data_IF_711114677622
#
_entry.id   IF_711114677622
#
_cell.length_a   1.000
_cell.length_b   1.000
_cell.length_c   1.000
_cell.angle_alpha   90.00
_cell.angle_beta   90.00
_cell.angle_gamma   90.00
#
_symmetry.space_group_name_H-M   'P 1'
#
loop_
_entity.id
_entity.type
_entity.pdbx_description
1 polymer ?
#
# COMPACT_ATOMS: atom_id res chain seq x y z
N UNK A 1 6.51 -13.19 -12.26
CA UNK A 1 7.38 -14.12 -11.35
C UNK A 1 7.37 -15.64 -12.13
N UNK A 2 6.31 -16.14 -12.61
CA UNK A 2 6.15 -17.63 -13.09
C UNK A 2 7.30 -17.52 -14.21
N UNK A 3 7.56 -16.54 -14.78
CA UNK A 3 8.27 -16.59 -16.01
C UNK A 3 9.93 -16.60 -15.18
N UNK A 4 10.07 -15.93 -14.34
CA UNK A 4 11.20 -15.68 -13.75
C UNK A 4 11.52 -17.64 -12.77
N UNK A 5 10.47 -17.98 -12.31
CA UNK A 5 10.60 -18.98 -11.55
C UNK A 5 10.54 -20.06 -12.56
N UNK A 6 10.45 -20.03 -13.80
CA UNK A 6 10.67 -21.15 -14.76
C UNK A 6 12.29 -20.68 -15.34
N UNK A 7 13.13 -19.71 -14.48
CA UNK A 7 14.50 -19.81 -15.59
C UNK A 7 14.39 -18.55 -15.78
N UNK A 8 13.60 -17.69 -16.07
CA UNK A 8 13.94 -16.42 -16.94
C UNK A 8 14.55 -15.07 -16.01
N UNK A 9 14.91 -14.14 -16.78
CA UNK A 9 15.59 -12.72 -15.91
C UNK A 9 14.30 -11.55 -16.24
N UNK A 10 13.85 -10.73 -15.28
CA UNK A 10 13.40 -9.68 -15.73
C UNK A 10 13.91 -8.96 -16.52
N UNK A 11 15.85 -8.68 -16.23
CA UNK A 11 15.72 -7.64 -17.04
C UNK A 11 15.67 -6.40 -16.79
N UNK A 12 15.51 -5.73 -18.14
CA UNK A 12 14.50 -4.49 -18.69
C UNK A 12 13.74 -4.56 -18.83
N UNK A 13 12.54 -4.19 -18.63
CA UNK A 13 10.81 -4.23 -19.46
C UNK A 13 10.21 -2.80 -18.62
N UNK A 14 9.80 -2.75 -19.96
CA UNK A 14 9.08 -1.03 -20.19
C UNK A 14 8.17 -1.08 -19.22
N UNK A 15 7.40 -1.76 -18.50
CA UNK A 15 5.79 -2.30 -17.85
C UNK A 15 6.79 -1.78 -16.36
N UNK A 16 7.65 -2.81 -16.03
CA UNK A 16 8.12 -2.23 -14.53
C UNK A 16 9.18 -1.44 -14.57
N UNK A 17 9.64 -0.58 -15.33
CA UNK A 17 10.64 0.82 -15.54
C UNK A 17 9.81 1.83 -15.00
N UNK A 18 8.60 1.58 -15.44
CA UNK A 18 7.86 2.61 -15.04
C UNK A 18 7.17 2.47 -13.97
N UNK A 19 6.48 1.10 -13.51
CA UNK A 19 5.92 0.93 -12.48
C UNK A 19 6.86 0.03 -11.56
N UNK A 20 8.19 0.77 -11.28
CA UNK A 20 8.44 0.05 -10.11
C UNK A 20 8.21 -0.39 -8.93
N UNK A 21 6.95 0.23 -8.63
CA UNK A 21 6.76 -0.10 -7.16
C UNK A 21 5.53 -1.29 -7.82
N UNK A 22 5.60 -2.70 -8.56
CA UNK A 22 5.16 -3.56 -8.98
C UNK A 22 6.14 -4.89 -8.57
N UNK A 23 7.94 -4.15 -8.65
CA UNK A 23 8.70 -5.43 -8.05
C UNK A 23 8.56 -6.08 -7.03
N UNK A 24 7.84 -5.15 -5.91
CA UNK A 24 8.06 -6.26 -4.77
C UNK A 24 6.81 -6.73 -4.63
N UNK A 25 5.70 -6.87 -5.26
CA UNK A 25 4.71 -8.10 -5.40
C UNK A 25 5.05 -8.87 -6.51
N UNK A 26 5.92 -9.37 -7.46
CA UNK A 26 7.05 -10.06 -7.98
C UNK A 26 7.53 -10.70 -7.39
N UNK A 27 8.73 -10.12 -6.34
CA UNK A 27 9.32 -10.94 -5.72
C UNK A 27 8.48 -11.76 -5.00
N UNK A 28 7.32 -11.28 -4.22
CA UNK A 28 6.82 -12.15 -3.05
C UNK A 28 5.77 -13.16 -3.84
N UNK A 29 5.72 -13.10 -4.98
CA UNK A 29 5.05 -13.61 -6.04
C UNK A 29 5.80 -14.69 -6.60
N UNK A 30 7.28 -14.38 -6.55
CA UNK A 30 8.15 -15.32 -7.08
C UNK A 30 8.90 -16.58 -6.21
N UNK A 31 8.50 -15.86 -4.65
CA UNK A 31 8.74 -16.50 -3.54
C UNK A 31 8.43 -17.55 -2.98
N UNK A 32 6.27 -17.25 -3.48
CA UNK A 32 5.43 -18.17 -3.17
C UNK A 32 5.88 -19.09 -3.92
N UNK A 33 6.03 -19.08 -5.13
CA UNK A 33 6.28 -20.01 -6.16
C UNK A 33 7.36 -21.40 -5.79
N UNK A 34 8.35 -20.40 -5.45
CA UNK A 34 9.50 -21.44 -4.80
C UNK A 34 8.90 -22.14 -3.46
N UNK A 35 8.86 -21.40 -2.71
CA UNK A 35 7.87 -22.21 -1.71
C UNK A 35 7.23 -23.32 -1.72
N UNK A 36 6.19 -23.24 -2.75
CA UNK A 36 5.32 -24.03 -3.29
C UNK A 36 5.85 -25.60 -3.76
N UNK A 37 6.82 -25.02 -4.82
CA UNK A 37 7.66 -25.79 -5.57
C UNK A 37 8.30 -26.99 -4.55
N UNK A 38 8.53 -26.89 -3.18
CA UNK A 38 9.33 -27.46 -2.59
C UNK A 38 8.63 -28.34 -1.95
N UNK A 39 7.38 -27.80 -1.52
CA UNK A 39 6.02 -28.60 -1.16
C UNK A 39 5.59 -29.65 -1.74
N UNK A 40 6.50 -31.15 -2.23
CA UNK A 40 6.17 -31.79 -2.67
C UNK A 40 4.97 -32.89 -2.61
N UNK A 41 3.90 -32.33 -1.61
CA UNK A 41 2.51 -32.87 -1.25
C UNK A 41 1.48 -32.12 -2.07
N UNK A 42 1.92 -31.19 -3.03
CA UNK A 42 0.37 -30.53 -3.83
C UNK A 42 0.37 -30.55 -5.36
N UNK A 43 0.01 -30.81 -5.83
CA UNK A 43 0.24 -30.58 -7.54
C UNK A 43 0.18 -29.64 -7.77
N UNK A 44 1.67 -28.77 -8.55
CA UNK A 44 2.07 -27.74 -8.24
C UNK A 44 1.08 -26.29 -9.30
N UNK A 45 0.15 -26.11 -8.74
CA UNK A 45 -0.42 -24.60 -9.28
C UNK A 45 -0.07 -23.12 -8.70
N UNK A 46 0.63 -22.61 -8.92
CA UNK A 46 1.30 -21.13 -8.41
C UNK A 46 0.48 -20.13 -7.82
N UNK A 47 -1.00 -20.18 -9.00
CA UNK A 47 -1.91 -19.41 -8.81
C UNK A 47 -2.60 -19.78 -7.39
N UNK A 48 -3.07 -21.27 -7.31
CA UNK A 48 -3.49 -21.33 -6.01
C UNK A 48 -2.97 -20.86 -4.73
N UNK A 49 -1.71 -20.90 -4.30
CA UNK A 49 -0.37 -20.60 -3.34
C UNK A 49 -1.00 -19.12 -2.90
N UNK A 50 -1.13 -18.49 -4.71
CA UNK A 50 -1.56 -16.88 -3.98
C UNK A 50 -2.63 -16.98 -3.37
N UNK A 51 -3.72 -17.17 -4.08
CA UNK A 51 -5.04 -17.31 -3.72
C UNK A 51 -5.27 -17.78 -2.02
N UNK A 52 -4.70 -18.77 -1.64
CA UNK A 52 -4.33 -18.87 0.17
C UNK A 52 -3.60 -17.92 0.21
N UNK A 53 -3.12 -17.49 0.27
CA UNK A 53 -1.93 -16.04 0.77
C UNK A 53 -2.69 -14.91 0.88
N UNK A 54 -3.70 -14.89 0.25
CA UNK A 54 -4.54 -13.65 -0.37
C UNK A 54 -5.46 -14.01 0.76
N UNK A 55 -6.33 -15.14 0.94
CA UNK A 55 -7.28 -15.27 2.08
C UNK A 55 -6.37 -15.21 3.38
N UNK A 56 -5.51 -15.92 3.49
CA UNK A 56 -4.85 -15.33 5.02
C UNK A 56 -5.09 -14.14 5.04
N UNK A 57 -4.48 -13.31 4.21
CA UNK A 57 -3.99 -11.77 4.55
C UNK A 57 -5.27 -10.94 4.80
N UNK A 58 -6.57 -11.56 4.12
CA UNK A 58 -7.63 -10.80 4.36
C UNK A 58 -7.95 -11.41 5.71
N UNK A 59 -8.01 -12.29 6.01
CA UNK A 59 -8.68 -13.32 7.35
C UNK A 59 -7.62 -12.62 8.50
N UNK A 60 -6.36 -12.57 8.26
CA UNK A 60 -5.39 -11.20 9.25
C UNK A 60 -6.16 -10.37 9.42
N UNK A 61 -6.70 -9.19 7.99
CA UNK A 61 -7.20 -8.10 8.53
C UNK A 61 -8.31 -7.79 9.03
N UNK A 62 -9.35 -8.59 8.87
CA UNK A 62 -10.19 -9.22 9.70
C UNK A 62 -10.50 -8.49 11.28
N UNK A 63 -9.29 -10.09 11.56
CA UNK A 63 -9.08 -10.63 12.72
C UNK A 63 -8.63 -9.03 13.15
N UNK A 64 -7.14 -8.26 12.95
CA UNK A 64 -6.82 -7.77 13.68
C UNK A 64 -7.69 -6.44 13.93
N UNK A 65 -8.68 -6.06 12.88
CA UNK A 65 -9.21 -4.92 12.77
C UNK A 65 -10.46 -5.03 13.82
N UNK A 66 -10.85 -6.13 13.98
CA UNK A 66 -11.85 -6.22 15.00
C UNK A 66 -11.21 -6.47 16.26
N UNK A 67 -9.84 -7.26 16.57
CA UNK A 67 -9.28 -6.96 17.87
C UNK A 67 -9.01 -5.51 18.25
N UNK A 68 -8.72 -4.74 17.09
CA UNK A 68 -8.12 -3.15 17.05
C UNK A 68 -9.38 -2.55 17.88
N UNK A 69 -10.60 -2.91 17.54
CA UNK A 69 -11.57 -1.78 17.72
C UNK A 69 -12.16 -2.73 18.92
N UNK A 70 -12.16 -3.89 19.48
CA UNK A 70 -12.66 -4.26 20.67
C UNK A 70 -11.83 -3.37 22.10
N UNK A 71 -10.33 -3.59 21.56
CA UNK A 71 -9.32 -2.77 23.16
C UNK A 71 -9.53 -1.37 22.89
N UNK A 72 -9.91 -0.65 21.68
CA UNK A 72 -10.02 0.96 21.44
C UNK A 72 -11.28 0.81 22.46
N UNK A 73 -12.68 0.20 21.91
CA UNK A 73 -13.93 1.03 22.54
C UNK A 73 -14.31 0.09 23.60
N UNK A 74 -13.96 -1.24 24.11
CA UNK A 74 -13.93 -2.00 24.89
C UNK A 74 -15.45 -2.38 25.11
N UNK A 75 -15.69 -2.53 23.51
CA UNK A 75 -17.61 -2.68 23.52
C UNK A 75 -17.80 -3.76 22.18
N UNK A 76 -18.39 -5.17 23.21
CA UNK A 76 -18.15 -5.99 21.88
C UNK A 76 -19.16 -6.12 20.81
N UNK A 77 -20.12 -5.32 21.04
CA UNK A 77 -21.18 -5.02 19.96
C UNK A 77 -20.64 -3.95 18.83
N UNK A 78 -19.92 -3.03 18.90
CA UNK A 78 -19.10 -2.37 17.79
C UNK A 78 -18.03 -3.60 17.24
N UNK A 79 -17.58 -3.95 17.56
CA UNK A 79 -16.75 -5.37 17.39
C UNK A 79 -17.05 -5.86 16.66
N UNK A 80 -18.70 -6.70 16.88
CA UNK A 80 -19.18 -7.62 16.41
C UNK A 80 -19.98 -6.93 14.88
N UNK A 81 -20.32 -5.61 14.81
CA UNK A 81 -20.69 -4.67 13.78
C UNK A 81 -19.75 -4.62 13.05
N UNK A 82 -18.72 -4.34 13.36
CA UNK A 82 -16.75 -4.03 12.73
C UNK A 82 -16.58 -5.41 11.78
N UNK A 83 -16.88 -6.80 12.35
CA UNK A 83 -16.96 -8.17 12.00
C UNK A 83 -17.67 -8.22 10.69
N UNK A 84 -18.92 -7.94 11.13
CA UNK A 84 -19.61 -8.18 10.11
C UNK A 84 -19.90 -7.59 8.45
N UNK A 85 -19.25 -6.35 8.76
CA UNK A 85 -19.08 -5.28 7.66
C UNK A 85 -17.30 -5.78 6.94
N UNK A 86 -16.43 -6.30 7.44
CA UNK A 86 -15.38 -6.42 7.05
C UNK A 86 -15.91 -7.81 6.33
N UNK A 87 -16.61 -8.12 6.58
CA UNK A 87 -16.76 -9.68 6.16
C UNK A 87 -17.55 -9.79 4.72
N UNK A 88 -18.46 -8.42 5.04
CA UNK A 88 -19.03 -8.25 3.69
C UNK A 88 -18.59 -7.63 2.57
N UNK A 89 -17.73 -6.56 3.22
CA UNK A 89 -16.45 -5.84 2.58
C UNK A 89 -15.07 -6.62 1.75
N UNK A 90 -14.38 -7.18 2.78
CA UNK A 90 -13.05 -7.84 2.81
C UNK A 90 -13.55 -9.47 2.24
N UNK A 91 -14.18 -10.32 2.92
CA UNK A 91 -14.62 -11.76 2.50
C UNK A 91 -15.49 -12.16 1.48
N UNK A 92 -15.98 -11.22 1.35
CA UNK A 92 -16.60 -11.36 -0.18
C UNK A 92 -16.02 -10.72 -1.57
N UNK A 93 -15.13 -9.85 -1.60
CA UNK A 93 -14.26 -9.01 -2.11
C UNK A 93 -13.47 -9.78 -3.17
N UNK A 94 -13.23 -9.49 -4.58
CA UNK A 94 -13.18 -9.89 -5.54
C UNK A 94 -11.27 -10.61 -5.32
N UNK A 95 -10.91 -9.36 -4.33
CA UNK A 95 -9.28 -9.18 -4.20
C UNK A 95 -8.67 -10.29 -3.54
N UNK A 96 -9.35 -11.46 -3.28
CA UNK A 96 -8.37 -12.31 -3.12
C UNK A 96 -8.53 -13.61 -3.99
N UNK A 97 -8.57 -13.31 -5.00
CA UNK A 97 -8.39 -13.80 -6.19
C UNK A 97 -7.23 -13.15 -7.24
N UNK A 98 -7.17 -11.91 -7.35
CA UNK A 98 -6.44 -11.31 -8.13
C UNK A 98 -5.33 -10.99 -7.63
N UNK A 99 -3.93 -11.42 -7.99
CA UNK A 99 -2.59 -11.10 -7.78
C UNK A 99 -2.11 -9.60 -7.91
N UNK A 100 -2.75 -8.81 -6.74
CA UNK A 100 -2.25 -7.34 -7.26
C UNK A 100 -2.09 -6.92 -5.51
N UNK A 101 -1.19 -5.97 -5.61
CA UNK A 101 -0.68 -5.38 -4.43
C UNK A 101 -1.59 -5.18 -3.39
N UNK A 102 -3.11 -4.31 -3.53
CA UNK A 102 -3.74 -4.15 -2.80
C UNK A 102 -4.37 -5.73 -1.91
N UNK A 103 -4.60 -6.02 -2.64
CA UNK A 103 -5.25 -7.77 -1.91
C UNK A 103 -4.22 -8.33 -0.67
N UNK A 104 -2.73 -7.89 -0.93
CA UNK A 104 -2.22 -8.56 -0.10
C UNK A 104 -1.61 -6.89 1.12
N UNK A 105 -1.40 -6.18 0.31
CA UNK A 105 -1.13 -4.93 1.79
C UNK A 105 -2.72 -4.55 2.07
N UNK A 106 -3.65 -4.95 2.26
CA UNK A 106 -4.67 -4.20 2.49
C UNK A 106 -4.99 -4.54 4.12
N UNK A 107 -4.22 -5.71 4.72
CA UNK A 107 -4.47 -6.52 6.19
C UNK A 107 -2.42 -5.49 6.69
N UNK A 108 -2.00 -4.98 6.20
CA UNK A 108 -0.50 -4.44 6.72
C UNK A 108 -0.70 -3.15 8.12
N UNK A 109 -1.53 -2.36 7.00
CA UNK A 109 -1.65 -1.36 8.01
C UNK A 109 -2.32 -1.38 9.32
N UNK A 110 -3.77 -2.39 9.29
CA UNK A 110 -4.29 -2.64 10.49
C UNK A 110 -3.39 -3.48 11.32
N UNK A 111 -2.94 -4.43 10.56
CA UNK A 111 -2.13 -5.26 11.22
C UNK A 111 -1.30 -4.44 12.47
N UNK A 112 -0.12 -3.46 11.67
CA UNK A 112 0.34 -2.58 12.49
C UNK A 112 0.35 -1.89 13.56
N UNK A 113 -1.16 -1.21 13.22
CA UNK A 113 -1.89 -0.41 14.23
C UNK A 113 -2.17 -1.56 14.99
N UNK A 114 -3.17 -2.73 14.74
CA UNK A 114 -3.10 -3.39 16.14
C UNK A 114 -1.88 -3.58 16.77
N UNK A 115 -1.28 -4.40 16.68
CA UNK A 115 0.37 -4.61 17.19
C UNK A 115 0.84 -3.40 18.01
N UNK A 116 0.62 -1.87 17.08
CA UNK A 116 1.47 -0.93 18.07
C UNK A 116 0.37 -0.66 19.32
N UNK A 117 -0.42 -0.86 18.75
CA UNK A 117 -1.73 -0.68 20.45
C UNK A 117 -1.61 -1.60 21.61
N UNK A 118 -0.78 -2.97 21.16
CA UNK A 118 -0.33 -3.76 22.22
C UNK A 118 0.94 -3.41 23.24
N UNK A 119 1.42 -2.58 22.10
CA UNK A 119 3.00 -1.84 22.75
C UNK A 119 3.30 -0.71 23.29
N UNK A 120 2.40 -0.30 22.87
CA UNK A 120 1.71 1.86 23.43
C UNK A 120 1.77 1.27 24.75
N UNK A 121 2.79 2.48 25.63
CA UNK A 121 2.66 3.04 26.65
C UNK A 121 3.37 1.84 27.40
N UNK A 122 4.13 1.16 27.40
CA UNK A 122 5.13 0.05 27.79
C UNK A 122 6.57 0.77 27.61
N UNK A 123 6.91 1.16 29.14
CA UNK A 123 8.12 1.17 29.58
C UNK A 123 9.31 0.21 29.80
N UNK A 124 9.75 -0.31 28.75
CA UNK A 124 10.80 -0.98 28.51
C UNK A 124 11.58 -1.24 27.54
N UNK A 125 12.90 -1.35 27.54
CA UNK A 125 13.84 -1.80 26.64
C UNK A 125 13.11 -2.47 25.20
N UNK A 126 12.35 -3.75 25.53
CA UNK A 126 11.38 -4.09 24.13
C UNK A 126 10.86 -3.54 23.45
N UNK A 127 9.91 -2.70 24.47
CA UNK A 127 9.31 -1.71 23.28
C UNK A 127 9.84 -1.01 22.29
N UNK A 128 11.27 -0.40 22.16
CA UNK A 128 12.16 -0.10 21.61
C UNK A 128 11.95 -0.99 20.36
N UNK A 129 12.81 -1.92 21.18
CA UNK A 129 12.60 -3.43 19.79
C UNK A 129 11.40 -4.06 18.85
N UNK A 130 10.46 -3.45 19.58
CA UNK A 130 8.99 -3.86 19.18
C UNK A 130 8.56 -2.86 18.41
N UNK A 131 8.68 -1.68 18.66
CA UNK A 131 8.69 -0.32 18.07
C UNK A 131 9.18 -0.06 16.74
N UNK A 132 10.17 -0.75 16.40
CA UNK A 132 11.38 -0.85 15.44
C UNK A 132 10.90 -1.81 14.49
N UNK A 133 10.50 -3.13 15.22
CA UNK A 133 10.23 -3.69 14.19
C UNK A 133 9.08 -3.57 13.57
N UNK A 134 8.08 -3.02 14.19
CA UNK A 134 6.60 -2.15 13.53
C UNK A 134 6.96 -1.29 12.45
N UNK A 135 7.98 -0.47 12.55
CA UNK A 135 8.72 0.99 11.71
C UNK A 135 8.55 0.45 10.66
N UNK A 136 9.51 -1.16 10.67
CA UNK A 136 10.50 -2.08 9.71
C UNK A 136 9.34 -2.23 8.66
N UNK A 137 8.20 -3.06 9.53
CA UNK A 137 7.34 -3.63 8.78
C UNK A 137 6.49 -2.64 7.97
N UNK A 138 5.99 -1.66 8.39
CA UNK A 138 5.59 -0.38 7.60
C UNK A 138 6.06 0.36 6.41
N UNK A 139 7.47 0.64 7.14
CA UNK A 139 8.48 0.58 5.59
C UNK A 139 8.36 -0.29 4.63
N UNK A 140 8.72 -1.56 5.05
CA UNK A 140 8.90 -2.81 3.84
C UNK A 140 7.28 -2.91 3.39
N UNK A 141 6.18 -2.52 3.85
CA UNK A 141 4.91 -2.58 3.23
C UNK A 141 4.65 -1.30 2.55
N UNK A 142 5.18 -0.42 2.56
CA UNK A 142 5.62 1.07 2.00
C UNK A 142 6.12 0.89 0.69
N UNK A 143 6.75 0.40 0.96
CA UNK A 143 7.59 -0.17 -0.54
C UNK A 143 6.71 -0.90 -1.55
N UNK A 144 5.85 -2.16 -1.08
CA UNK A 144 5.00 -2.82 -2.22
C UNK A 144 3.55 -1.63 -2.14
N UNK A 145 3.15 -0.99 -1.03
CA UNK A 145 2.26 0.12 -1.85
C UNK A 145 2.13 1.52 -0.74
N UNK A 146 2.64 2.50 -1.31
CA UNK A 146 2.99 3.69 -0.65
C UNK A 146 1.47 4.28 0.14
N UNK A 147 0.15 3.43 -0.04
CA UNK A 147 -0.84 3.79 1.27
C UNK A 147 -0.67 2.95 2.12
N UNK A 148 0.16 2.19 2.53
CA UNK A 148 0.73 1.60 4.00
C UNK A 148 1.53 2.37 4.79
N UNK A 149 2.23 3.26 4.13
CA UNK A 149 3.23 4.12 5.03
C UNK A 149 2.08 5.58 6.17
N UNK A 150 0.75 5.33 5.60
CA UNK A 150 -0.45 6.19 6.14
C UNK A 150 -0.63 5.95 7.98
N UNK A 151 -0.52 4.10 7.91
CA UNK A 151 -0.52 3.50 9.41
C UNK A 151 0.93 4.09 10.09
N UNK A 152 2.17 4.09 9.74
CA UNK A 152 3.46 4.47 9.66
C UNK A 152 3.59 6.70 10.46
N UNK A 153 3.18 6.65 9.90
CA UNK A 153 2.42 8.43 9.83
C UNK A 153 1.80 8.87 10.71
N UNK A 154 0.55 7.95 11.09
CA UNK A 154 -0.45 7.85 11.72
C UNK A 154 0.24 7.30 13.58
N UNK A 155 0.86 6.12 13.26
CA UNK A 155 1.95 6.02 14.88
C UNK A 155 2.90 6.94 15.31
N UNK A 156 3.83 7.77 14.57
CA UNK A 156 4.55 8.63 14.77
C UNK A 156 3.84 9.91 15.16
N UNK A 157 2.92 10.82 14.76
CA UNK A 157 1.93 11.74 15.09
C UNK A 157 1.33 11.28 16.51
N UNK A 158 0.64 10.05 16.58
CA UNK A 158 0.14 9.44 17.80
C UNK A 158 0.84 9.49 18.85
N UNK A 159 2.59 8.98 18.40
CA UNK A 159 3.76 8.91 19.88
C UNK A 159 4.19 10.36 19.89
N UNK A 160 3.95 11.19 19.14
CA UNK A 160 4.39 12.45 19.01
C UNK A 160 3.49 13.13 20.57
N UNK A 161 2.01 13.59 20.23
CA UNK A 161 1.47 14.07 21.06
C UNK A 161 1.23 12.97 22.32
N UNK A 162 1.38 11.58 22.06
CA UNK A 162 1.76 10.91 23.72
C UNK A 162 3.02 10.99 24.30
N UNK A 163 3.95 11.72 23.77
CA UNK A 163 4.99 11.46 24.93
C UNK A 163 4.86 13.28 25.41
N UNK A 164 4.23 14.20 24.14
CA UNK A 164 4.45 15.33 24.76
C UNK A 164 3.27 15.21 25.95
N UNK A 165 2.33 14.88 25.91
CA UNK A 165 1.50 14.64 26.89
C UNK A 165 1.89 13.87 28.30
N UNK A 166 2.49 13.17 28.58
CA UNK A 166 2.56 12.38 29.26
C UNK A 166 4.17 12.52 29.92
N UNK A 167 5.14 12.82 29.21
CA UNK A 167 6.59 13.53 30.02
C UNK A 167 6.14 14.34 29.99
N UNK A 168 6.63 15.17 32.13
CA UNK A 168 6.63 16.69 31.83
C UNK A 168 8.23 16.88 31.90
N UNK A 169 8.64 15.78 31.63
CA UNK A 169 10.32 16.49 31.60
C UNK A 169 10.74 16.52 30.06
N UNK A 170 11.32 18.01 29.19
CA UNK A 170 11.49 18.56 28.21
C UNK A 170 12.80 17.55 27.61
N UNK A 171 13.63 17.26 28.63
CA UNK A 171 15.04 16.31 27.99
C UNK A 171 14.49 14.94 27.73
N UNK A 172 13.45 14.19 28.86
CA UNK A 172 12.85 13.28 28.67
C UNK A 172 12.18 13.00 27.09
N UNK A 173 11.48 13.70 27.04
CA UNK A 173 10.54 14.07 25.87
C UNK A 173 11.59 13.89 24.59
N UNK A 174 12.64 14.92 24.35
CA UNK A 174 13.45 15.22 23.24
C UNK A 174 14.15 13.26 23.10
N UNK A 175 14.80 12.93 24.05
CA UNK A 175 15.64 11.72 23.80
C UNK A 175 14.59 10.62 23.59
N UNK A 176 13.40 10.54 24.24
CA UNK A 176 12.14 9.26 23.88
C UNK A 176 11.99 9.53 22.46
N UNK A 177 11.58 10.98 22.00
CA UNK A 177 11.55 11.03 20.56
C UNK A 177 12.56 10.91 19.78
N UNK A 178 13.57 11.60 19.88
CA UNK A 178 14.73 11.45 19.14
C UNK A 178 15.10 10.15 18.90
N UNK A 179 14.92 9.68 19.38
CA UNK A 179 15.15 7.71 19.84
C UNK A 179 14.37 7.33 18.81
N UNK A 180 13.11 7.68 18.88
CA UNK A 180 12.33 7.02 17.62
C UNK A 180 12.57 7.16 16.56
N UNK A 181 12.67 8.26 16.63
CA UNK A 181 12.80 9.46 14.97
C UNK A 181 14.13 8.46 14.28
N UNK A 182 15.61 8.51 15.27
CA UNK A 182 16.45 7.68 14.70
C UNK A 182 15.89 6.00 14.30
N UNK A 183 15.40 5.65 15.28
CA UNK A 183 15.12 4.31 14.78
C UNK A 183 13.86 4.26 13.47
N UNK A 184 13.00 4.53 12.93
CA UNK A 184 12.35 5.11 11.81
C UNK A 184 13.25 5.49 10.45
N UNK A 185 14.43 6.28 10.77
CA UNK A 185 15.44 6.19 9.73
C UNK A 185 16.07 4.96 9.55
N UNK A 186 16.69 4.46 10.42
CA UNK A 186 17.04 2.86 10.12
C UNK A 186 15.99 2.12 9.64
N UNK A 187 14.85 1.79 10.28
CA UNK A 187 14.05 1.01 9.86
C UNK A 187 13.74 1.76 8.38
N UNK A 188 13.53 2.79 7.82
CA UNK A 188 13.53 3.11 6.30
C UNK A 188 14.48 2.71 5.52
N UNK A 189 15.78 3.11 5.87
CA UNK A 189 17.18 2.58 5.44
C UNK A 189 16.88 0.64 5.14
N UNK A 190 16.84 0.40 6.27
CA UNK A 190 16.81 -0.97 6.53
C UNK A 190 15.69 -1.47 5.12
N UNK A 191 14.44 -1.48 4.86
CA UNK A 191 13.35 -1.42 3.64
C UNK A 191 14.20 -1.04 2.67
N UNK A 192 14.72 -0.27 2.54
CA UNK A 192 15.44 0.13 1.25
C UNK A 192 15.99 -0.31 0.32
N UNK A 193 17.28 -0.85 1.18
CA UNK A 193 18.24 -2.12 1.11
C UNK A 193 17.09 -3.29 1.05
N UNK A 194 16.20 -3.66 1.77
CA UNK A 194 15.44 -4.75 1.45
C UNK A 194 14.93 -4.88 0.02
N UNK A 195 14.55 -3.50 -0.69
CA UNK A 195 14.04 -3.15 -2.05
C UNK A 195 15.06 -3.71 -2.93
N UNK A 196 16.61 -3.13 -3.00
CA UNK A 196 17.72 -3.22 -3.84
C UNK A 196 17.90 -4.89 -3.65
N UNK A 197 17.90 -5.85 -2.92
CA UNK A 197 17.70 -7.22 -2.25
C UNK A 197 16.54 -7.86 -3.56
N UNK A 198 15.77 -7.35 -2.99
CA UNK A 198 14.52 -7.85 -4.32
C UNK A 198 14.64 -7.25 -5.99
N UNK A 199 15.15 -6.37 -6.27
CA UNK A 199 15.82 -5.94 -7.28
C UNK A 199 17.00 -6.96 -8.22
N UNK A 200 17.46 -7.34 -7.27
CA UNK A 200 18.95 -7.88 -7.42
C UNK A 200 18.38 -9.50 -7.58
N UNK A 201 17.38 -9.64 -6.75
CA UNK A 201 17.02 -11.49 -6.99
C UNK A 201 16.44 -11.76 -8.18
N UNK A 202 15.74 -10.83 -8.80
CA UNK A 202 14.99 -11.13 -9.63
C UNK A 202 15.54 -10.09 -10.66
N UNK A 203 16.83 -10.37 -10.69
CA UNK A 203 17.72 -9.56 -12.12
C UNK A 203 17.04 -8.22 -12.62
N UNK A 204 16.62 -7.35 -11.86
CA UNK A 204 15.82 -6.32 -13.04
C UNK A 204 16.71 -5.17 -12.61
N UNK A 205 16.77 -4.73 -14.09
CA UNK A 205 17.87 -3.23 -13.96
C UNK A 205 16.85 -2.09 -13.93
N UNK A 206 17.02 -1.33 -12.45
CA UNK A 206 16.40 -0.35 -12.08
C UNK A 206 16.80 0.66 -13.22
N UNK A 207 15.66 1.26 -13.83
CA UNK A 207 15.99 2.83 -14.28
C UNK A 207 15.17 4.10 -13.14
N UNK A 208 15.53 4.80 -12.88
CA UNK A 208 14.98 5.74 -12.05
C UNK A 208 14.82 7.01 -13.00
N UNK A 209 14.77 7.39 -14.21
CA UNK A 209 14.68 8.18 -14.77
C UNK A 209 13.57 8.23 -15.83
N UNK A 210 12.82 6.70 -15.79
CA UNK A 210 11.79 6.26 -16.66
C UNK A 210 10.66 6.32 -15.63
N UNK A 211 11.22 6.27 -14.22
CA UNK A 211 9.92 5.86 -12.96
C UNK A 211 9.44 6.54 -12.70
N UNK A 212 7.68 6.38 -12.76
CA UNK A 212 6.76 7.23 -12.15
C UNK A 212 6.88 7.60 -11.27
N UNK A 213 7.05 8.89 -10.85
CA UNK A 213 6.95 9.80 -9.50
C UNK A 213 5.79 10.34 -9.13
N UNK A 214 6.20 10.71 -7.63
CA UNK A 214 4.41 11.04 -6.95
C UNK A 214 4.25 12.46 -7.68
N UNK A 215 5.01 13.17 -8.49
CA UNK A 215 3.95 14.27 -9.60
C UNK A 215 3.49 13.67 -10.35
N UNK A 216 3.64 13.01 -11.20
CA UNK A 216 2.92 12.05 -12.13
C UNK A 216 1.81 11.45 -11.23
N UNK A 217 1.77 10.58 -10.38
CA UNK A 217 0.25 10.43 -9.74
C UNK A 217 -0.50 11.86 -9.00
N UNK A 218 0.25 12.56 -8.68
CA UNK A 218 -0.87 14.40 -8.19
C UNK A 218 -1.32 14.70 -9.93
N UNK A 219 -0.28 14.86 -10.78
CA UNK A 219 -0.71 15.50 -11.86
C UNK A 219 -1.98 15.00 -12.87
N UNK A 220 -1.83 13.34 -12.84
CA UNK A 220 -3.25 12.37 -12.88
C UNK A 220 -3.91 12.91 -11.83
N UNK A 221 -4.11 12.71 -10.79
CA UNK A 221 -4.96 12.91 -9.60
C UNK A 221 -6.09 14.34 -9.97
N UNK A 222 -5.22 15.01 -10.41
CA UNK A 222 -6.09 16.30 -11.17
C UNK A 222 -6.69 16.71 -12.09
N UNK A 223 -6.79 15.76 -13.10
CA UNK A 223 -7.36 15.33 -14.07
C UNK A 223 -8.43 15.14 -14.07
N UNK A 224 -9.50 16.63 -15.11
CA UNK A 224 -10.61 16.51 -15.11
C UNK A 224 -10.96 15.50 -15.68
N UNK A 225 -10.97 15.17 -16.87
CA UNK A 225 -11.79 14.00 -17.71
C UNK A 225 -11.57 12.62 -17.54
N UNK A 226 -11.00 12.39 -16.32
CA UNK A 226 -10.95 11.21 -15.78
C UNK A 226 -11.38 11.47 -14.15
N UNK A 227 -11.71 12.91 -13.88
CA UNK A 227 -12.02 12.67 -12.59
C UNK A 227 -10.82 12.00 -11.57
N UNK A 228 -9.65 12.38 -11.89
CA UNK A 228 -8.25 12.13 -11.23
C UNK A 228 -8.17 10.73 -10.99
N UNK A 229 -8.97 9.70 -11.86
CA UNK A 229 -8.36 8.12 -12.52
C UNK A 229 -7.26 8.60 -13.26
N UNK A 230 -6.46 6.99 -13.19
CA UNK A 230 -5.37 7.06 -14.10
C UNK A 230 -6.14 7.45 -15.58
N UNK A 231 -5.08 7.89 -16.53
CA UNK A 231 -5.16 8.67 -17.73
C UNK A 231 -4.05 8.32 -18.12
N UNK A 232 -4.24 7.94 -19.80
CA UNK A 232 -3.09 7.57 -20.77
C UNK A 232 -2.32 8.99 -20.69
N UNK A 233 -2.27 10.18 -20.24
CA UNK A 233 -1.78 11.73 -20.42
C UNK A 233 -0.70 11.35 -19.47
N UNK A 234 -0.74 10.45 -18.30
CA UNK A 234 0.73 10.57 -17.54
C UNK A 234 1.84 10.00 -17.97
N UNK A 235 1.21 8.74 -18.68
CA UNK A 235 1.95 7.82 -18.94
C UNK A 235 2.37 8.32 -20.60
N UNK A 236 1.94 8.91 -21.14
CA UNK A 236 2.52 9.85 -22.37
C UNK A 236 3.43 10.83 -22.24
N UNK A 237 2.80 11.72 -20.94
CA UNK A 237 4.27 12.11 -20.50
C UNK A 237 5.96 11.96 -19.88
N UNK A 238 5.93 10.74 -19.37
CA UNK A 238 6.77 9.67 -19.06
C UNK A 238 7.02 9.39 -20.33
N UNK A 239 6.91 9.02 -21.43
CA UNK A 239 7.43 8.30 -22.68
C UNK A 239 8.12 9.45 -23.55
N UNK A 240 7.32 10.78 -23.40
CA UNK A 240 7.61 11.94 -24.01
C UNK A 240 9.38 12.73 -23.54
N UNK A 241 9.24 11.99 -22.36
CA UNK A 241 10.82 12.63 -21.60
C UNK A 241 11.49 11.54 -21.38
N UNK A 242 11.28 9.82 -22.17
CA UNK A 242 12.56 9.28 -22.70
C UNK A 242 13.43 10.12 -23.20
N UNK A 243 14.38 9.94 -22.29
CA UNK A 243 15.94 10.12 -23.08
C UNK A 243 16.15 11.49 -22.07
N UNK A 244 15.06 12.47 -21.68
CA UNK A 244 15.77 13.31 -20.62
C UNK A 244 15.58 13.30 -19.37
N UNK A 245 16.37 14.10 -18.51
CA UNK A 245 16.07 14.10 -16.92
C UNK A 245 15.15 13.69 -16.31
N UNK A 246 14.86 13.33 -14.98
CA UNK A 246 14.02 13.09 -14.49
C UNK A 246 13.14 14.42 -13.70
N UNK A 247 14.26 15.43 -13.32
CA UNK A 247 13.74 16.66 -12.81
C UNK A 247 13.31 17.47 -13.88
N UNK A 248 13.29 17.04 -15.47
CA UNK A 248 12.49 18.16 -15.90
C UNK A 248 11.78 17.76 -16.45
N UNK A 249 11.30 16.97 -16.51
CA UNK A 249 9.57 16.03 -16.10
C UNK A 249 8.95 16.69 -15.04
N UNK A 250 9.48 15.99 -14.17
CA UNK A 250 8.75 17.02 -12.70
C UNK A 250 8.48 18.20 -12.71
N UNK A 251 9.45 18.64 -13.74
CA UNK A 251 9.38 20.06 -13.38
C UNK A 251 7.95 20.57 -14.23
N UNK A 252 7.80 19.82 -15.38
CA UNK A 252 6.60 20.15 -16.42
C UNK A 252 5.20 19.30 -15.62
N UNK A 253 5.45 18.20 -14.84
CA UNK A 253 4.26 18.09 -14.03
C UNK A 253 3.57 18.87 -12.89
N UNK A 254 4.68 19.59 -12.37
CA UNK A 254 4.58 20.40 -11.10
C UNK A 254 3.79 21.97 -11.86
N UNK A 255 4.83 22.19 -12.81
CA UNK A 255 3.90 23.47 -13.61
C UNK A 255 2.47 22.92 -14.15
N UNK A 256 2.20 22.11 -14.41
CA UNK A 256 0.92 21.52 -15.13
C UNK A 256 -0.06 21.27 -13.78
N UNK A 257 0.36 20.65 -12.48
CA UNK A 257 -0.71 20.86 -11.33
C UNK A 257 -0.99 21.97 -11.17
N UNK A 258 0.10 23.25 -10.59
CA UNK A 258 0.01 24.58 -10.51
C UNK A 258 -1.38 25.20 -11.27
N UNK A 259 -0.84 25.00 -12.71
CA UNK A 259 -1.84 25.66 -13.60
C UNK A 259 -3.40 24.88 -13.91
N UNK A 260 -3.75 24.22 -13.26
CA UNK A 260 -4.87 23.13 -13.16
C UNK A 260 -5.41 23.47 -11.58
N UNK A 261 -4.77 23.71 -10.40
CA UNK A 261 -5.19 24.36 -9.23
C UNK A 261 -5.50 25.99 -9.43
N UNK A 262 -4.81 26.10 -10.39
CA UNK A 262 -4.86 28.32 -10.41
C UNK A 262 -6.42 28.52 -11.11
N UNK A 263 -6.63 27.30 -12.15
CA UNK A 263 -7.79 27.63 -13.37
C UNK A 263 -8.83 27.20 -12.42
N UNK A 264 -8.77 26.34 -11.79
CA UNK A 264 -10.01 26.10 -11.02
C UNK A 264 -10.54 26.85 -9.73
N UNK A 265 -9.07 27.20 -9.35
CA UNK A 265 -9.25 28.59 -8.00
C UNK A 265 -9.47 27.53 -6.49
N UNK A 266 -9.44 27.98 -6.18
CA UNK A 266 -9.83 26.88 -4.32
C UNK A 266 -11.05 26.28 -4.24
N UNK A 267 -12.47 27.34 -4.55
CA UNK A 267 -13.48 26.30 -4.26
C UNK A 267 -13.63 25.02 -5.33
N UNK A 268 -13.29 25.80 -6.78
CA UNK A 268 -13.41 24.65 -7.56
C UNK A 268 -12.49 23.27 -7.25
N UNK A 269 -11.40 23.42 -6.60
CA UNK A 269 -10.19 22.81 -6.05
C UNK A 269 -10.97 21.33 -5.37
N UNK A 270 -11.66 22.58 -3.96
CA UNK A 270 -12.06 21.94 -3.01
C UNK A 270 -13.26 21.12 -3.83
N UNK A 271 -14.43 21.80 -4.54
CA UNK A 271 -15.66 20.95 -5.14
C UNK A 271 -14.90 19.50 -6.14
N UNK A 272 -13.94 19.44 -6.72
CA UNK A 272 -12.75 18.51 -7.34
C UNK A 272 -12.84 17.49 -6.21
N UNK A 273 -12.60 17.70 -5.38
CA UNK A 273 -11.80 16.36 -4.51
C UNK A 273 -12.88 16.02 -4.13
N UNK A 274 -14.15 16.79 -3.43
CA UNK A 274 -14.89 16.18 -2.57
C UNK A 274 -15.83 15.44 -4.21
N UNK A 275 -16.13 15.67 -5.10
CA UNK A 275 -16.75 14.72 -6.77
C UNK A 275 -15.95 13.85 -6.67
N UNK A 276 -14.48 13.99 -6.48
CA UNK A 276 -13.59 12.76 -6.55
C UNK A 276 -13.61 11.74 -5.39
N UNK A 277 -14.18 12.18 -4.39
CA UNK A 277 -14.40 10.91 -3.15
C UNK A 277 -15.91 10.53 -3.06
N UNK A 278 -16.97 11.07 -3.64
CA UNK A 278 -17.75 10.84 -4.05
C UNK A 278 -17.77 9.50 -5.10
N UNK A 279 -16.89 9.70 -6.10
CA UNK A 279 -16.68 8.45 -7.22
C UNK A 279 -16.24 7.82 -6.80
N UNK A 280 -15.16 7.70 -5.55
CA UNK A 280 -14.43 6.42 -5.33
C UNK A 280 -15.46 5.86 -4.24
N UNK A 281 -16.26 6.25 -3.80
CA UNK A 281 -17.48 5.72 -2.74
C UNK A 281 -18.89 5.46 -3.58
N UNK A 282 -19.11 5.67 -5.14
CA UNK A 282 -20.63 6.12 -5.19
C UNK A 282 -21.03 4.67 -5.68
N UNK A 283 -20.11 3.81 -6.84
CA UNK A 283 -20.00 2.80 -7.53
C UNK A 283 -20.65 1.36 -6.72
N UNK A 284 -20.40 1.37 -5.08
CA UNK A 284 -21.19 0.41 -4.52
C UNK A 284 -21.00 -0.91 -4.52
N UNK A 285 -20.31 -1.13 -5.69
CA UNK A 285 -19.52 -2.27 -6.29
C UNK A 285 -18.57 -3.01 -5.74
N UNK A 286 -17.53 -2.17 -5.20
CA UNK A 286 -16.33 -2.76 -4.29
C UNK A 286 -15.38 -3.18 -5.51
N UNK A 287 -15.35 -2.72 -6.44
CA UNK A 287 -15.02 -3.14 -7.54
C UNK A 287 -15.27 -4.87 -8.39
N UNK A 288 -16.88 -5.02 -7.44
CA UNK A 288 -17.29 -6.26 -8.37
C UNK A 288 -17.39 -6.39 -9.51
N UNK A 289 -18.27 -5.06 -10.28
CA UNK A 289 -18.46 -5.25 -11.70
C UNK A 289 -17.37 -5.07 -12.48
N UNK A 290 -15.93 -4.36 -12.78
CA UNK A 290 -14.93 -3.93 -13.17
C UNK A 290 -14.04 -5.04 -12.99
N UNK A 291 -13.91 -5.83 -12.06
CA UNK A 291 -12.59 -6.57 -11.37
C UNK A 291 -13.14 -8.28 -11.15
N UNK A 292 -14.60 -8.21 -10.74
CA UNK A 292 -14.94 -9.53 -10.34
C UNK A 292 -14.96 -10.51 -11.26
N UNK A 293 -14.48 -10.52 -12.59
CA UNK A 293 -14.71 -11.17 -13.63
C UNK A 293 -15.89 -12.12 -13.72
N UNK A 294 -16.82 -11.22 -14.07
CA UNK A 294 -18.27 -12.25 -13.66
C UNK A 294 -18.66 -12.26 -15.37
N UNK A 295 -18.98 -14.07 -15.88
CA UNK A 295 -18.76 -14.15 -17.07
C UNK A 295 -20.71 -13.72 -17.35
N UNK A 296 -20.66 -13.33 -18.65
CA UNK A 296 -21.95 -12.88 -19.72
C UNK A 296 -22.93 -13.55 -18.86
N UNK A 297 -23.84 -13.49 -18.15
CA UNK A 297 -25.05 -14.66 -18.20
C UNK A 297 -25.07 -15.28 -16.45
N UNK A 298 -24.36 -15.00 -15.82
CA UNK A 298 -24.34 -15.35 -14.17
C UNK A 298 -25.44 -14.30 -14.01
N UNK A 299 -25.88 -15.23 -12.66
CA UNK A 299 -27.07 -14.81 -12.24
C UNK A 299 -26.92 -13.76 -11.34
N UNK A 300 -25.40 -13.42 -10.51
CA UNK A 300 -25.12 -12.86 -9.65
C UNK A 300 -24.95 -11.22 -10.54
N UNK A 301 -25.04 -11.28 -12.00
CA UNK A 301 -24.60 -9.99 -12.64
C UNK A 301 -26.56 -9.22 -12.21
N UNK A 302 -27.11 -9.94 -12.75
CA UNK A 302 -28.39 -9.50 -12.63
C UNK A 302 -29.21 -8.86 -11.19
N UNK A 303 -28.33 -9.11 -10.27
CA UNK A 303 -28.46 -8.68 -9.03
C UNK A 303 -28.16 -7.64 -8.80
N UNK A 304 -26.77 -6.94 -9.54
CA UNK A 304 -25.75 -5.72 -9.60
C UNK A 304 -26.35 -4.95 -10.72
#
# INVERSE_FOLDING_TARGET
ARWIFEGGELGYDDYYTIYSNNIPITWLLYKLYCFSSGMKAYPYNPEFIWIQFQCVMLSLAVLCSVLLVLRVSKNLGTSVITLIFNIAFLGISPWKIIPYTDGCTIAMPVMILFLYSMVRGRKSRWSYALWFLLMFLGCLSGIMKATCYVAVIAIVIIDIFWTVSEESDVRSRLYGLGGKMLLLVIAFCLASWCRQGMYQTLHYEYNPELEIGWSNYMYNGLNEDTTGACSGEGLEIVRSFAGSDKASRMQYELAGIRRRMQDRGFIGTLRFWLHKQVMNFNDGTFSWYQEGYFQAGSTLRSVF
#
